data_IF_241813958488
#
_entry.id   IF_241813958488
#
_cell.length_a   1.000
_cell.length_b   1.000
_cell.length_c   1.000
_cell.angle_alpha   90.00
_cell.angle_beta   90.00
_cell.angle_gamma   90.00
#
_symmetry.space_group_name_H-M   'P 1'
#
loop_
_entity.id
_entity.type
_entity.pdbx_description
1 polymer ?
#
# COMPACT_ATOMS: atom_id res chain seq x y z
N UNK A 1 -1.65 11.65 3.61
CA UNK A 1 -1.24 11.38 2.42
C UNK A 1 -1.98 10.25 1.69
N UNK A 2 -1.81 10.44 0.58
CA UNK A 2 -2.32 9.11 -0.31
C UNK A 2 -0.76 8.34 -0.82
N UNK A 3 -0.85 7.02 -0.42
CA UNK A 3 -0.11 5.88 -0.90
C UNK A 3 -0.89 5.64 -2.61
N UNK A 4 -0.18 5.49 -3.30
CA UNK A 4 -0.37 5.22 -4.71
C UNK A 4 0.73 4.02 -5.05
N UNK A 5 -0.11 2.35 -5.61
CA UNK A 5 0.41 1.37 -5.65
C UNK A 5 0.25 1.16 -7.36
N UNK A 6 1.64 0.77 -8.23
CA UNK A 6 1.07 0.02 -9.86
C UNK A 6 1.94 -0.75 -9.40
N UNK A 7 1.76 -2.15 -9.97
CA UNK A 7 2.58 -3.27 -10.43
C UNK A 7 2.07 -4.12 -11.25
N UNK A 8 1.54 -3.30 -12.52
CA UNK A 8 0.56 -3.98 -13.63
C UNK A 8 1.77 -4.07 -14.14
N UNK A 9 2.97 -3.46 -14.46
CA UNK A 9 4.09 -3.64 -15.63
C UNK A 9 4.62 -5.03 -14.79
N UNK A 10 5.16 -6.06 -16.09
CA UNK A 10 5.91 -6.81 -15.77
C UNK A 10 7.27 -7.14 -15.05
N UNK A 11 8.06 -5.81 -15.22
CA UNK A 11 9.21 -5.52 -15.17
C UNK A 11 9.76 -4.48 -14.14
N UNK A 12 8.24 -3.53 -13.83
CA UNK A 12 8.23 -2.74 -12.99
C UNK A 12 7.39 -2.39 -11.93
N UNK A 13 8.19 -1.90 -10.85
CA UNK A 13 7.03 -1.54 -9.94
C UNK A 13 6.69 0.06 -9.56
N UNK A 14 6.28 0.40 -9.43
CA UNK A 14 6.13 1.86 -9.39
C UNK A 14 5.02 2.15 -7.96
N UNK A 15 5.47 3.15 -6.73
CA UNK A 15 5.15 3.57 -5.62
C UNK A 15 5.25 5.45 -5.65
N UNK A 16 4.06 5.96 -5.38
CA UNK A 16 3.69 7.23 -5.06
C UNK A 16 3.37 7.75 -4.02
N UNK A 17 3.97 9.13 -3.66
CA UNK A 17 3.50 9.31 -2.20
C UNK A 17 2.58 10.90 -2.33
N UNK A 18 1.60 11.03 -2.91
CA UNK A 18 0.70 12.48 -2.80
C UNK A 18 0.10 12.65 -1.68
N UNK A 19 0.67 14.39 -1.26
CA UNK A 19 -0.02 15.08 -0.47
C UNK A 19 -1.03 16.11 -1.47
N UNK A 20 -2.51 15.57 -0.84
CA UNK A 20 -3.67 16.16 -1.21
C UNK A 20 -3.40 17.43 -1.15
N UNK A 21 -3.08 18.08 0.54
CA UNK A 21 -3.35 19.41 0.64
C UNK A 21 -2.28 20.41 -0.33
N UNK A 22 -1.30 20.16 -0.58
CA UNK A 22 -0.16 20.81 -1.37
C UNK A 22 -0.28 20.69 -2.56
N UNK A 23 -0.40 19.08 -3.03
CA UNK A 23 -0.44 18.91 -4.35
C UNK A 23 0.59 18.10 -4.90
N UNK A 24 1.64 18.38 -4.00
CA UNK A 24 2.84 17.27 -4.32
C UNK A 24 3.04 16.03 -4.31
N UNK A 25 3.92 15.48 -4.88
CA UNK A 25 3.82 14.45 -5.08
C UNK A 25 5.38 14.08 -5.18
N UNK A 26 5.95 12.46 -4.34
CA UNK A 26 6.80 11.61 -4.82
C UNK A 26 6.51 10.88 -5.61
N UNK A 27 7.54 10.32 -6.38
CA UNK A 27 7.38 8.38 -7.03
C UNK A 27 8.60 8.11 -6.64
N UNK A 28 8.37 6.94 -6.73
CA UNK A 28 9.33 5.61 -6.57
C UNK A 28 9.22 4.86 -8.39
N UNK A 29 10.13 4.32 -8.69
CA UNK A 29 9.95 3.35 -9.92
C UNK A 29 10.88 2.49 -9.94
N UNK A 30 10.76 1.58 -9.71
CA UNK A 30 12.24 -0.10 -9.61
C UNK A 30 12.09 -0.43 -10.66
N UNK A 31 12.88 -1.02 -11.73
CA UNK A 31 12.74 -1.90 -12.31
C UNK A 31 12.91 -3.22 -11.53
N UNK A 32 12.62 -4.60 -11.95
CA UNK A 32 12.45 -5.82 -10.81
C UNK A 32 12.15 -7.00 -11.61
N UNK A 33 13.79 -7.54 -12.05
CA UNK A 33 13.69 -8.74 -12.52
C UNK A 33 13.14 -9.53 -11.79
N UNK A 34 13.23 -9.98 -10.62
CA UNK A 34 12.50 -10.55 -9.60
C UNK A 34 10.91 -10.26 -8.50
N UNK A 35 10.34 -10.49 -8.93
CA UNK A 35 9.26 -10.50 -8.64
C UNK A 35 8.62 -9.58 -7.48
N UNK A 36 7.45 -9.23 -6.96
CA UNK A 36 6.84 -8.70 -5.40
C UNK A 36 7.61 -8.79 -4.42
N UNK A 37 8.86 -8.87 -3.72
CA UNK A 37 9.36 -8.46 -2.93
C UNK A 37 10.47 -7.29 -2.52
N UNK A 38 9.93 -6.28 -3.89
CA UNK A 38 10.37 -4.89 -3.68
C UNK A 38 9.21 -3.61 -3.18
N UNK A 39 8.27 -4.29 -3.29
CA UNK A 39 6.58 -3.50 -2.91
C UNK A 39 7.12 -2.63 -1.71
N UNK A 40 6.97 -3.56 -0.49
CA UNK A 40 7.10 -3.09 0.64
C UNK A 40 8.64 -2.59 1.08
N UNK A 41 9.81 -2.83 0.54
CA UNK A 41 10.95 -1.93 0.50
C UNK A 41 10.61 -0.42 0.06
N UNK A 42 9.98 -0.52 -1.39
CA UNK A 42 9.88 0.92 -1.87
C UNK A 42 8.84 1.75 -0.78
N UNK A 43 7.80 1.22 -0.53
CA UNK A 43 6.34 1.72 0.45
C UNK A 43 7.55 2.47 1.56
N UNK A 44 8.35 1.79 2.19
CA UNK A 44 9.32 2.07 3.28
C UNK A 44 10.10 3.21 3.39
N UNK A 45 10.77 2.89 1.70
CA UNK A 45 11.49 3.98 1.40
C UNK A 45 11.05 5.35 1.22
N UNK A 46 9.80 5.29 0.71
CA UNK A 46 9.05 6.37 -0.12
C UNK A 46 8.95 7.09 1.23
N UNK A 47 8.19 6.91 1.88
CA UNK A 47 7.78 7.41 3.37
C UNK A 47 8.76 8.08 4.28
N UNK A 48 9.90 7.34 4.31
CA UNK A 48 11.11 7.65 4.88
C UNK A 48 11.56 8.93 4.20
N UNK A 49 11.80 8.71 3.05
CA UNK A 49 12.40 9.91 2.42
C UNK A 49 11.74 11.68 2.51
N UNK A 50 10.38 11.09 2.75
CA UNK A 50 9.19 12.29 2.85
C UNK A 50 9.21 12.68 4.21
N UNK A 51 9.86 11.86 5.06
CA UNK A 51 9.05 12.04 6.87
C UNK A 51 7.56 12.02 7.00
N UNK A 52 7.18 11.00 6.62
CA UNK A 52 5.82 10.68 6.68
C UNK A 52 5.75 9.26 7.57
N UNK A 53 4.87 9.28 8.54
CA UNK A 53 4.66 7.87 9.45
C UNK A 53 3.98 7.28 8.64
N UNK A 54 3.65 5.85 8.66
CA UNK A 54 2.05 5.26 8.38
C UNK A 54 1.14 5.74 8.58
N UNK A 55 1.08 6.21 9.77
CA UNK A 55 -0.05 7.10 10.61
C UNK A 55 -0.66 8.06 9.77
N UNK A 56 0.17 8.98 8.84
CA UNK A 56 0.04 9.83 8.19
C UNK A 56 -0.82 9.80 7.12
N UNK A 57 -0.53 8.33 6.73
CA UNK A 57 -1.30 8.11 5.22
C UNK A 57 -3.09 8.04 5.82
N UNK A 58 -3.86 8.68 4.63
CA UNK A 58 -5.11 8.90 4.70
C UNK A 58 -5.93 8.09 4.00
N UNK A 59 -5.25 7.61 2.67
CA UNK A 59 -6.07 6.69 1.85
C UNK A 59 -4.90 5.97 1.07
N UNK A 60 -5.41 4.22 0.47
CA UNK A 60 -4.60 3.50 -0.25
C UNK A 60 -5.11 3.77 -2.02
N UNK A 61 -4.23 4.02 -3.12
CA UNK A 61 -5.09 3.76 -3.87
C UNK A 61 -4.14 2.26 -5.02
N UNK A 62 -4.66 1.88 -5.59
CA UNK A 62 -3.87 0.76 -6.38
C UNK A 62 -4.43 0.36 -7.34
N UNK A 63 -3.42 0.43 -8.65
CA UNK A 63 -3.88 0.22 -9.80
C UNK A 63 -4.61 -1.91 -10.24
N UNK A 64 -5.90 -1.83 -10.12
CA UNK A 64 -6.05 -3.12 -10.01
C UNK A 64 -6.35 -3.63 -11.30
N UNK A 65 -5.27 -3.34 -12.39
CA UNK A 65 -5.38 -3.53 -14.01
C UNK A 65 -6.05 -3.42 -14.92
N UNK A 66 -6.49 -3.56 -16.00
CA UNK A 66 -5.58 -5.12 -16.73
C UNK A 66 -4.00 -4.72 -16.04
N UNK A 67 -3.54 -5.54 -16.35
CA UNK A 67 -1.99 -6.03 -16.15
C UNK A 67 -1.36 -7.55 -15.54
N UNK A 68 0.07 -7.31 -15.57
CA UNK A 68 0.97 -9.00 -15.22
C UNK A 68 -0.33 -9.41 -14.05
N UNK A 69 -0.45 -10.58 -14.41
CA UNK A 69 -1.40 -11.84 -13.49
C UNK A 69 -0.81 -11.36 -12.10
N UNK A 70 0.79 -11.82 -11.93
CA UNK A 70 1.13 -11.63 -10.73
C UNK A 70 1.51 -10.63 -9.93
N UNK A 71 2.06 -9.81 -10.90
CA UNK A 71 2.22 -8.38 -10.26
C UNK A 71 0.77 -7.61 -9.82
N UNK A 72 -0.18 -7.63 -10.49
CA UNK A 72 -1.40 -6.56 -9.92
C UNK A 72 -1.70 -7.51 -8.91
N UNK A 73 -2.02 -8.77 -9.16
CA UNK A 73 -2.25 -9.35 -7.64
C UNK A 73 -1.71 -9.38 -6.23
N UNK A 74 0.10 -9.25 -7.11
CA UNK A 74 0.75 -8.23 -5.36
C UNK A 74 -0.02 -7.23 -5.06
N UNK A 75 0.20 -6.50 -6.05
CA UNK A 75 -0.36 -4.80 -5.63
C UNK A 75 -1.50 -4.67 -4.75
N UNK A 76 -2.91 -5.58 -5.13
CA UNK A 76 -3.98 -5.27 -4.63
C UNK A 76 -3.65 -6.07 -3.15
N UNK A 77 -3.36 -7.45 -2.97
CA UNK A 77 -2.85 -7.66 -1.69
C UNK A 77 -2.17 -7.10 -0.72
N UNK A 78 -0.92 -6.50 -1.05
CA UNK A 78 -0.49 -5.22 -0.45
C UNK A 78 -1.32 -4.20 0.34
N UNK A 79 -1.69 -3.50 -1.16
CA UNK A 79 -2.89 -2.55 -0.39
C UNK A 79 -3.75 -3.00 0.43
N UNK A 80 -4.60 -4.00 0.40
CA UNK A 80 -5.60 -4.15 0.66
C UNK A 80 -5.10 -4.90 2.56
N UNK A 81 -4.43 -5.22 2.71
CA UNK A 81 -3.15 -5.46 3.86
C UNK A 81 -2.82 -4.28 4.66
N UNK A 82 -2.26 -3.53 3.60
CA UNK A 82 -1.91 -2.56 4.48
C UNK A 82 -3.61 -1.81 4.58
N UNK A 83 -4.39 -1.50 4.13
CA UNK A 83 -5.86 -0.53 4.36
C UNK A 83 -6.42 -1.16 5.57
N UNK A 84 -6.19 -2.69 5.66
CA UNK A 84 -6.64 -3.01 6.89
C UNK A 84 -5.99 -2.81 8.07
N UNK A 85 -4.73 -3.19 7.71
CA UNK A 85 -3.72 -3.40 8.93
C UNK A 85 -3.95 -1.14 9.55
N UNK A 86 -4.28 -0.55 8.59
CA UNK A 86 -4.28 1.16 9.57
C UNK A 86 -5.54 1.30 8.89
N UNK A 87 -6.42 0.33 8.61
CA UNK A 87 -7.60 0.55 9.09
C UNK A 87 -8.28 2.22 7.78
N UNK A 88 -7.47 1.79 6.57
CA UNK A 88 -7.53 3.43 5.51
C UNK A 88 -8.09 2.49 4.72
N UNK A 89 -8.82 3.49 3.94
CA UNK A 89 -10.05 3.07 2.45
C UNK A 89 -8.77 2.78 1.79
N UNK A 90 -9.03 1.54 0.57
CA UNK A 90 -8.64 1.40 -0.84
C UNK A 90 -9.15 1.49 -1.77
N UNK A 91 -8.73 2.36 -2.38
CA UNK A 91 -9.62 2.90 -3.73
C UNK A 91 -10.42 3.46 -3.73
N UNK A 92 -11.15 4.03 -2.44
CA UNK A 92 -12.03 4.96 -1.93
C UNK A 92 -13.33 3.87 -1.34
N UNK A 93 -12.90 2.65 -0.92
CA UNK A 93 -13.50 1.43 -0.35
C UNK A 93 -13.01 1.26 0.83
N UNK A 94 -13.80 1.03 1.50
CA UNK A 94 -13.50 0.56 3.12
C UNK A 94 -14.55 -0.19 3.83
N UNK A 95 -13.51 -1.40 4.40
CA UNK A 95 -14.54 -2.55 4.78
C UNK A 95 -14.75 -2.99 5.79
N UNK A 96 -15.27 -3.83 5.91
CA UNK A 96 -15.11 -3.98 7.96
C UNK A 96 -14.56 -4.84 7.91
N UNK A 97 -13.69 -4.38 9.28
CA UNK A 97 -12.84 -4.77 9.78
C UNK A 97 -13.17 -6.04 10.79
N UNK A 98 -12.69 -7.52 10.92
CA UNK A 98 -13.14 -8.26 11.77
C UNK A 98 -11.97 -8.86 12.56
N UNK A 99 -12.12 -8.17 13.94
CA UNK A 99 -11.25 -8.29 14.77
C UNK A 99 -11.22 -9.62 14.91
N UNK A 100 -9.87 -10.22 15.88
CA UNK A 100 -9.66 -11.29 16.44
C UNK A 100 -10.36 -11.14 17.74
N UNK A 101 -11.29 -12.35 18.17
CA UNK A 101 -11.76 -12.57 19.77
C UNK A 101 -11.06 -13.11 20.66
N UNK A 102 -10.13 -12.95 21.54
CA UNK A 102 -9.68 -13.55 22.12
C UNK A 102 -10.13 -14.10 23.78
N UNK A 103 -10.29 -15.34 24.31
CA UNK A 103 -10.70 -15.66 24.68
C UNK A 103 -9.98 -15.01 26.10
N UNK A 104 -11.16 -14.49 27.11
CA UNK A 104 -10.85 -13.88 28.45
C UNK A 104 -9.33 -14.96 28.94
N UNK A 105 -8.58 -14.30 29.54
CA UNK A 105 -7.23 -14.81 29.92
C UNK A 105 -8.13 -15.32 31.75
N UNK A 106 -7.28 -16.33 31.63
CA UNK A 106 -7.28 -16.11 33.40
C UNK A 106 -7.16 -15.71 34.46
N UNK A 107 -6.54 -14.78 33.70
CA UNK A 107 -5.49 -13.42 34.48
C UNK A 107 -5.76 -12.23 34.00
N UNK A 108 -7.06 -12.31 32.62
CA UNK A 108 -7.98 -10.82 32.86
C UNK A 108 -9.02 -10.25 33.62
#
# INVERSE_FOLDING_TARGET
MILKIDTTKREEATVELKDPKTGKADKLIQKQKLGSQVLLPMIVKILKKNKVDFSDLSAIEVNPGPGSFTGTRVGVAVANALGFALDLPVNGQKGKIVVPIYEKSKFD
#
